data_IF_186192728694
#
_entry.id   IF_186192728694
#
_cell.length_a   1.000
_cell.length_b   1.000
_cell.length_c   1.000
_cell.angle_alpha   90.00
_cell.angle_beta   90.00
_cell.angle_gamma   90.00
#
_symmetry.space_group_name_H-M   'P 1'
#
loop_
_entity.id
_entity.type
_entity.pdbx_description
1 polymer ?
#
# COMPACT_ATOMS: atom_id res chain seq x y z
N UNK A 1 -15.73 7.67 -2.12
CA UNK A 1 -15.46 7.35 -2.09
C UNK A 1 -15.64 6.64 -2.19
N UNK A 2 -15.45 6.24 -1.81
CA UNK A 2 -15.72 5.64 -2.08
C UNK A 2 -15.47 4.63 -1.30
N UNK A 3 -15.64 4.35 -1.39
CA UNK A 3 -15.38 3.66 -1.10
C UNK A 3 -14.88 2.10 -1.42
N UNK A 4 -13.73 1.92 -1.81
CA UNK A 4 -13.26 1.26 -1.85
C UNK A 4 -12.85 1.01 -0.60
N UNK A 5 -12.98 -0.08 -0.29
CA UNK A 5 -12.70 -0.27 0.89
C UNK A 5 -11.47 -1.39 0.91
N UNK A 6 -10.67 -0.95 1.43
CA UNK A 6 -9.78 -2.09 1.81
C UNK A 6 -10.05 -2.96 2.45
N UNK A 7 -10.11 -4.11 2.99
CA UNK A 7 -10.41 -4.97 4.04
C UNK A 7 -9.44 -5.15 4.78
N UNK A 8 -9.21 -4.56 5.78
CA UNK A 8 -8.70 -4.56 6.96
C UNK A 8 -8.44 -5.90 7.80
N UNK A 9 -7.59 -6.91 7.44
CA UNK A 9 -7.65 -7.96 8.69
C UNK A 9 -7.23 -7.80 9.87
N UNK A 10 -8.02 -7.79 11.07
CA UNK A 10 -7.66 -7.21 12.35
C UNK A 10 -6.69 -8.94 13.03
N UNK A 11 -5.51 -8.34 13.04
CA UNK A 11 -4.79 -9.66 13.66
C UNK A 11 -4.84 -9.77 15.02
N UNK A 12 -4.88 -10.64 15.50
CA UNK A 12 -4.90 -10.63 17.41
C UNK A 12 -3.93 -10.53 17.69
N UNK A 13 -2.53 -10.50 16.96
CA UNK A 13 -1.34 -10.04 17.28
C UNK A 13 -0.86 -8.95 17.21
N UNK A 14 -1.48 -8.05 16.93
CA UNK A 14 -1.02 -7.20 17.03
C UNK A 14 -1.69 -6.11 17.06
N UNK A 15 -1.58 -6.33 17.22
CA UNK A 15 -2.27 -5.22 17.24
C UNK A 15 -1.89 -3.92 16.92
N UNK A 16 -1.18 -3.40 16.52
CA UNK A 16 -1.28 -1.90 16.07
C UNK A 16 -0.47 -1.43 16.73
N UNK A 17 -0.02 -2.38 17.96
CA UNK A 17 0.92 -1.55 18.63
C UNK A 17 2.63 -1.34 17.41
N UNK A 18 2.87 -1.92 17.00
CA UNK A 18 3.93 -0.90 16.17
C UNK A 18 3.03 0.24 15.51
N UNK A 19 2.12 0.47 15.03
CA UNK A 19 1.75 1.03 14.66
C UNK A 19 1.28 0.68 12.62
N UNK A 20 1.21 -0.68 12.36
CA UNK A 20 1.14 -0.77 11.17
C UNK A 20 0.41 -2.22 11.09
N UNK A 21 -0.61 -1.76 10.06
CA UNK A 21 -1.96 -2.89 9.70
C UNK A 21 -1.50 -3.57 8.48
N UNK A 22 -1.76 -4.63 8.33
CA UNK A 22 -1.75 -5.38 7.39
C UNK A 22 -2.80 -6.02 6.32
N UNK A 23 -2.99 -5.80 5.31
CA UNK A 23 -4.23 -6.07 4.57
C UNK A 23 -3.95 -6.59 3.33
N UNK A 24 -4.77 -6.77 2.66
CA UNK A 24 -4.11 -7.11 0.79
C UNK A 24 -5.29 -6.57 0.06
N UNK A 25 -4.58 -6.57 -0.81
CA UNK A 25 -5.09 -5.40 -2.45
C UNK A 25 -4.78 -6.52 -3.34
N UNK A 26 -5.39 -6.20 -4.34
CA UNK A 26 -5.21 -6.65 -5.92
C UNK A 26 -4.98 -5.47 -6.71
N UNK A 27 -3.65 -5.91 -7.34
CA UNK A 27 -3.22 -4.78 -8.50
C UNK A 27 -3.13 -5.24 -9.78
N UNK A 28 -2.91 -4.79 -10.54
CA UNK A 28 -2.77 -5.19 -12.06
C UNK A 28 -1.28 -5.80 -12.06
N UNK A 29 -1.07 -6.58 -12.79
CA UNK A 29 0.34 -7.25 -13.28
C UNK A 29 1.14 -6.22 -13.72
N UNK A 30 0.81 -5.23 -14.66
CA UNK A 30 2.18 -4.25 -14.71
C UNK A 30 2.17 -3.66 -13.88
N UNK A 31 1.77 -2.76 -12.84
CA UNK A 31 1.94 -2.81 -11.95
C UNK A 31 2.43 -3.03 -10.77
N UNK A 32 2.80 -4.55 -10.40
CA UNK A 32 3.20 -5.14 -9.77
C UNK A 32 4.68 -4.80 -10.29
N UNK A 33 4.49 -5.15 -11.38
CA UNK A 33 6.13 -5.59 -12.19
C UNK A 33 7.07 -4.09 -12.31
N UNK A 34 6.12 -3.15 -12.46
CA UNK A 34 6.63 -1.30 -12.32
C UNK A 34 7.44 -1.51 -10.78
N UNK A 35 7.08 -2.00 -9.63
CA UNK A 35 6.83 -2.12 -8.46
C UNK A 35 8.41 -3.03 -8.64
N UNK A 36 8.24 -3.70 -8.61
CA UNK A 36 9.28 -4.97 -8.62
C UNK A 36 10.46 -4.44 -9.18
N UNK A 37 10.82 -3.42 -10.36
CA UNK A 37 11.85 -2.96 -11.03
C UNK A 37 12.32 -2.16 -10.60
N UNK A 38 11.03 -1.34 -9.37
CA UNK A 38 12.02 -0.17 -8.68
C UNK A 38 12.86 -0.91 -7.58
N UNK A 39 12.11 -1.62 -6.64
CA UNK A 39 12.43 -2.50 -5.25
C UNK A 39 13.85 -2.96 -6.31
N UNK A 40 14.26 -3.51 -7.21
CA UNK A 40 15.25 -4.51 -7.80
C UNK A 40 16.16 -2.57 -7.66
N UNK A 41 15.75 -1.64 -8.56
CA UNK A 41 16.66 -0.51 -8.75
C UNK A 41 17.07 -0.02 -7.49
N UNK A 42 16.67 0.38 -6.54
CA UNK A 42 16.67 0.63 -5.43
C UNK A 42 17.02 -0.27 -4.08
N UNK A 43 17.38 -1.01 -4.07
CA UNK A 43 17.58 -1.88 -3.03
C UNK A 43 16.32 -1.79 -2.06
N UNK A 44 15.22 -1.60 -2.52
CA UNK A 44 14.42 -1.47 -1.38
C UNK A 44 13.23 -2.61 -1.22
N UNK A 45 12.51 -2.60 -0.32
CA UNK A 45 11.70 -4.12 -0.68
C UNK A 45 9.69 -3.16 -1.36
N UNK A 46 9.56 -4.07 -1.65
CA UNK A 46 8.18 -3.78 -2.49
C UNK A 46 7.19 -3.60 -1.36
N UNK A 47 7.47 -4.15 -0.11
CA UNK A 47 6.34 -3.29 0.78
C UNK A 47 6.51 -2.14 1.46
N UNK A 48 7.82 -1.40 1.25
CA UNK A 48 8.17 -0.37 2.12
C UNK A 48 8.46 0.38 0.45
N UNK A 49 8.05 0.51 -0.53
CA UNK A 49 8.13 1.21 -1.63
C UNK A 49 5.83 1.50 -2.00
N UNK A 50 5.52 0.38 -1.78
CA UNK A 50 4.16 0.22 -1.27
C UNK A 50 3.62 1.24 -0.74
N UNK A 51 4.26 1.46 0.63
CA UNK A 51 3.73 2.52 1.88
C UNK A 51 4.18 3.98 1.29
N UNK A 52 5.14 4.02 0.62
CA UNK A 52 5.70 5.26 0.39
C UNK A 52 5.15 5.24 -1.05
N UNK A 53 4.94 4.82 -2.04
CA UNK A 53 3.63 5.56 -3.25
C UNK A 53 2.12 5.79 -2.65
N UNK A 54 1.65 5.00 -1.62
CA UNK A 54 0.37 5.43 -0.56
C UNK A 54 0.42 6.27 -0.29
N UNK A 55 1.59 6.89 0.35
CA UNK A 55 1.82 8.00 1.26
C UNK A 55 1.52 9.30 0.47
N UNK A 56 1.79 9.15 -0.99
CA UNK A 56 2.36 10.22 -1.66
C UNK A 56 1.31 10.43 -2.51
N UNK A 57 0.73 9.35 -2.62
CA UNK A 57 -0.96 9.54 -3.60
C UNK A 57 -1.84 10.56 -2.83
N UNK A 58 -1.79 9.82 -1.25
CA UNK A 58 -3.23 10.19 -0.53
C UNK A 58 -2.54 11.35 -0.44
N UNK A 59 -1.78 12.00 -0.08
CA UNK A 59 -0.98 13.36 0.49
C UNK A 59 -1.76 14.37 -1.22
N UNK A 60 -1.92 13.45 -1.89
CA UNK A 60 -2.12 14.54 -3.50
C UNK A 60 -3.24 13.80 -3.79
N UNK A 61 -4.38 13.18 -3.36
CA UNK A 61 -5.21 13.21 -3.86
C UNK A 61 -6.42 14.32 -3.22
N UNK A 62 -7.38 14.16 -4.07
CA UNK A 62 -8.46 15.44 -4.07
C UNK A 62 -9.37 14.87 -4.26
N UNK A 63 -10.60 14.70 -3.44
CA UNK A 63 -12.00 13.84 -3.89
C UNK A 63 -13.04 15.31 -4.58
N UNK A 64 -13.56 14.56 -5.17
CA UNK A 64 -14.37 15.59 -5.97
C UNK A 64 -15.53 15.28 -5.96
N UNK A 65 -16.44 16.06 -5.54
CA UNK A 65 -17.82 15.61 -5.28
C UNK A 65 -18.74 15.93 -6.59
#
# INVERSE_FOLDING_TARGET
>A
MKENKLIIKKSPAKKGEDGYKIFSIRIKEELASQIDAIASETGRSRNELIGKFLEFAISHCQIEE
#
